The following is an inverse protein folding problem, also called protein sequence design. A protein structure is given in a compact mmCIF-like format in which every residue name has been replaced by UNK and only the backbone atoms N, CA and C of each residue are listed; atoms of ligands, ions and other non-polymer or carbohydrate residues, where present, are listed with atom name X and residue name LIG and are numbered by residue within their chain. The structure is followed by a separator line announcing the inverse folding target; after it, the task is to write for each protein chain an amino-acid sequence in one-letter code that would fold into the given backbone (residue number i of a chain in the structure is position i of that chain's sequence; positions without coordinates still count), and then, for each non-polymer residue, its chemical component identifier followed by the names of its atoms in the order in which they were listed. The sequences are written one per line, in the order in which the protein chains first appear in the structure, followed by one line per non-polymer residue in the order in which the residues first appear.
data_IF_509205372022
#
_entry.id   IF_509205372022
#
_cell.length_a   1.000
_cell.length_b   1.000
_cell.length_c   1.000
_cell.angle_alpha   90.00
_cell.angle_beta   90.00
_cell.angle_gamma   90.00
#
_symmetry.space_group_name_H-M   'P 1'
#
loop_
_entity.id
_entity.type
_entity.pdbx_description
1 polymer ?
#
# COMPACT_ATOMS: atom_id res chain seq x y z
N UNK A 1 -21.92 -5.18 17.03
CA UNK A 1 -20.63 -5.66 17.21
C UNK A 1 -19.75 -4.59 16.90
N UNK A 2 -18.93 -3.66 18.10
CA UNK A 2 -18.16 -2.42 17.83
C UNK A 2 -16.66 -3.06 17.26
N UNK A 3 -16.84 -2.82 15.88
CA UNK A 3 -15.26 -3.01 15.39
C UNK A 3 -15.03 -2.03 15.53
N UNK A 4 -13.25 -1.69 16.47
CA UNK A 4 -12.83 -0.49 16.39
C UNK A 4 -11.57 -0.55 15.51
N UNK A 5 -11.32 0.82 14.48
CA UNK A 5 -9.65 0.91 14.13
C UNK A 5 -9.39 1.84 14.63
N UNK A 6 -7.92 1.38 15.25
CA UNK A 6 -7.12 1.91 15.74
C UNK A 6 -6.38 2.06 14.91
N UNK A 7 -5.86 4.18 14.96
CA UNK A 7 -4.90 4.54 14.34
C UNK A 7 -3.50 5.12 15.28
N UNK A 8 -2.70 5.11 15.03
CA UNK A 8 -1.46 4.53 15.84
C UNK A 8 -0.31 5.92 14.88
N UNK A 9 0.12 6.92 14.76
CA UNK A 9 1.66 7.61 14.35
C UNK A 9 2.55 7.29 15.42
N UNK A 10 3.79 6.19 14.44
CA UNK A 10 4.83 5.64 15.36
C UNK A 10 6.11 6.58 15.75
N UNK A 11 6.54 7.66 14.78
CA UNK A 11 7.38 8.60 14.90
C UNK A 11 7.40 9.81 14.38
N UNK A 12 6.52 9.80 12.97
CA UNK A 12 6.72 10.88 12.18
C UNK A 12 5.43 10.76 11.73
N UNK A 13 4.33 11.87 10.92
CA UNK A 13 2.95 11.90 10.15
C UNK A 13 3.40 11.20 8.51
N UNK A 14 4.49 10.67 8.63
CA UNK A 14 5.28 10.16 7.41
C UNK A 14 4.99 8.56 7.59
N UNK A 15 4.49 8.07 8.71
CA UNK A 15 4.68 6.21 9.00
C UNK A 15 3.67 6.51 10.05
N UNK A 16 2.04 5.67 9.56
CA UNK A 16 1.13 5.55 10.17
C UNK A 16 0.91 4.06 10.33
N UNK A 17 0.66 3.43 11.57
CA UNK A 17 0.12 2.12 11.54
C UNK A 17 -1.26 2.02 12.05
N UNK A 18 -2.25 0.87 11.53
CA UNK A 18 -3.69 0.83 11.70
C UNK A 18 -3.65 -0.05 12.30
N UNK A 19 -4.27 -0.86 13.29
CA UNK A 19 -4.64 -1.99 14.01
C UNK A 19 -6.64 -2.16 13.80
N UNK A 20 -6.60 -2.95 13.27
CA UNK A 20 -8.25 -3.41 13.16
C UNK A 20 -8.22 -4.36 14.69
N UNK A 21 -9.16 -4.02 15.77
CA UNK A 21 -9.67 -5.11 16.63
C UNK A 21 -10.85 -5.54 16.46
N UNK A 22 -11.07 -6.74 16.67
CA UNK A 22 -12.90 -7.32 16.65
C UNK A 22 -12.59 -8.27 18.33
N UNK A 23 -13.46 -7.97 19.30
CA UNK A 23 -13.75 -8.43 20.67
C UNK A 23 -12.30 -8.61 21.29
N UNK A 24 -11.70 -7.25 21.09
CA UNK A 24 -10.35 -6.59 22.19
C UNK A 24 -9.26 -7.48 21.65
N UNK A 25 -9.17 -8.08 20.74
CA UNK A 25 -8.19 -8.99 19.91
C UNK A 25 -7.70 -8.53 18.24
N UNK A 26 -6.52 -8.28 17.85
CA UNK A 26 -6.06 -7.47 17.18
C UNK A 26 -6.02 -8.57 16.09
N UNK A 27 -6.72 -8.53 14.88
CA UNK A 27 -7.13 -9.56 13.71
C UNK A 27 -6.22 -8.96 12.68
N UNK A 28 -5.90 -8.05 12.37
CA UNK A 28 -5.60 -7.39 11.06
C UNK A 28 -4.53 -5.73 11.49
N UNK A 29 -3.28 -6.04 10.91
CA UNK A 29 -2.15 -4.91 11.21
C UNK A 29 -1.76 -4.57 10.06
N UNK A 30 -2.28 -3.08 9.43
CA UNK A 30 -1.56 -2.37 8.44
C UNK A 30 -0.85 -0.94 8.75
N UNK A 31 0.25 -0.66 7.84
CA UNK A 31 0.82 0.31 8.03
C UNK A 31 0.97 1.38 6.47
N UNK A 32 0.83 2.28 6.46
CA UNK A 32 1.09 3.13 5.50
C UNK A 32 2.12 3.92 5.63
N UNK A 33 2.90 4.17 4.63
CA UNK A 33 4.62 5.16 4.76
C UNK A 33 4.46 5.78 3.37
N UNK A 34 5.16 6.98 4.08
CA UNK A 34 5.74 7.99 2.91
C UNK A 34 7.36 8.41 2.38
N UNK A 35 7.46 7.90 1.26
CA UNK A 35 9.16 8.26 0.96
C UNK A 35 9.92 7.31 1.67
N UNK A 36 11.22 7.38 0.69
CA UNK A 36 12.27 5.91 0.45
C UNK A 36 12.95 5.43 1.93
N UNK A 37 13.39 6.82 2.97
CA UNK A 37 12.97 6.40 4.10
C UNK A 37 12.60 5.39 4.63
N UNK A 38 11.60 5.53 4.56
CA UNK A 38 10.35 4.61 5.16
C UNK A 38 10.35 3.31 5.19
N UNK A 39 10.45 3.61 3.90
CA UNK A 39 10.51 2.32 2.85
C UNK A 39 12.02 1.15 3.40
N UNK A 40 13.27 2.29 3.44
CA UNK A 40 14.13 0.94 3.41
C UNK A 40 14.23 0.34 5.02
N UNK A 41 13.31 1.08 5.84
CA UNK A 41 13.15 0.51 7.54
C UNK A 41 11.87 -0.73 7.00
N UNK A 42 10.99 -0.54 6.33
CA UNK A 42 10.47 -1.92 6.10
C UNK A 42 10.93 -3.18 5.45
N UNK A 43 11.89 -2.55 4.54
CA UNK A 43 12.32 -3.94 3.52
C UNK A 43 13.12 -4.66 4.76
N UNK A 44 13.95 -4.02 5.33
CA UNK A 44 14.67 -4.61 6.37
C UNK A 44 13.96 -5.52 7.41
N UNK A 45 12.77 -5.08 7.98
CA UNK A 45 11.96 -5.62 8.55
C UNK A 45 11.59 -6.87 8.19
N UNK A 46 11.11 -6.69 6.60
CA UNK A 46 10.84 -7.85 5.65
C UNK A 46 11.55 -9.02 5.94
N UNK A 47 12.71 -8.73 5.24
CA UNK A 47 13.73 -9.60 5.16
C UNK A 47 14.53 -10.56 7.01
N UNK A 48 14.17 -9.52 7.83
CA UNK A 48 14.90 -10.27 8.86
C UNK A 48 13.20 -10.93 9.28
N UNK A 49 12.40 -10.48 8.85
CA UNK A 49 11.36 -11.78 8.99
C UNK A 49 10.50 -10.74 10.75
N UNK A 50 10.92 -9.90 11.09
CA UNK A 50 9.91 -8.84 12.05
C UNK A 50 9.52 -7.93 11.57
N UNK A 51 8.61 -8.19 10.29
CA UNK A 51 7.20 -7.69 9.27
C UNK A 51 6.07 -8.30 10.13
N UNK A 52 5.25 -7.64 11.12
CA UNK A 52 3.70 -8.10 11.54
C UNK A 52 3.15 -6.97 10.89
N UNK A 53 3.07 -6.90 9.54
CA UNK A 53 1.78 -5.94 8.94
C UNK A 53 1.45 -7.15 7.64
N UNK A 54 -0.09 -6.86 7.62
CA UNK A 54 -0.62 -8.06 7.10
C UNK A 54 -0.54 -7.23 5.56
N UNK A 55 -0.78 -5.92 5.39
CA UNK A 55 -1.05 -4.90 4.42
C UNK A 55 -0.30 -3.50 4.23
N UNK A 56 0.79 -3.70 3.28
CA UNK A 56 1.45 -2.02 3.59
C UNK A 56 1.01 -1.52 2.46
N UNK A 57 1.09 0.05 2.12
CA UNK A 57 0.64 1.26 1.72
C UNK A 57 2.00 1.55 1.27
N UNK A 58 2.76 1.71 0.79
CA UNK A 58 3.95 2.80 0.31
C UNK A 58 3.79 3.84 -0.71
N UNK A 59 3.91 5.24 -0.60
CA UNK A 59 3.51 6.05 -1.38
C UNK A 59 4.91 6.76 -1.68
N UNK A 60 5.29 7.43 -2.48
CA UNK A 60 6.30 8.45 -3.03
C UNK A 60 5.61 10.06 -2.46
N UNK A 61 4.95 10.23 -2.27
CA UNK A 61 4.37 11.58 -2.30
C UNK A 61 3.32 11.45 -1.45
N UNK A 62 3.33 12.98 -0.06
CA UNK A 62 2.23 12.70 0.49
C UNK A 62 0.58 13.25 0.40
N UNK A 63 1.00 13.57 -1.06
CA UNK A 63 -0.35 14.65 -1.74
C UNK A 63 -1.04 13.94 -3.02
N UNK A 64 -2.05 12.68 -2.71
CA UNK A 64 -3.35 12.33 -3.65
C UNK A 64 -3.84 11.46 -3.16
N UNK A 65 -5.24 11.82 -2.54
CA UNK A 65 -6.13 10.68 -2.59
C UNK A 65 -6.38 10.80 -4.11
N UNK A 66 -6.66 9.81 -4.85
CA UNK A 66 -7.29 9.83 -6.19
C UNK A 66 -8.72 10.04 -6.31
N UNK A 67 -9.22 9.43 -4.92
CA UNK A 67 -11.20 9.16 -4.84
C UNK A 67 -11.76 10.43 -4.38
N UNK A 68 -11.04 11.62 -4.20
CA UNK A 68 -10.83 13.20 -3.84
C UNK A 68 -11.24 13.28 -5.47
N UNK A 69 -10.85 13.34 -6.26
CA UNK A 69 -11.06 13.69 -7.76
C UNK A 69 -12.54 13.15 -7.96
N UNK A 70 -13.43 14.56 -8.84
CA UNK A 70 -14.24 14.13 -9.10
C UNK A 70 -14.17 13.51 -10.84
N UNK A 71 -13.74 13.51 -11.47
CA UNK A 71 -13.49 13.32 -12.58
C UNK A 71 -13.18 11.18 -12.62
N UNK A 72 -12.45 11.08 -11.32
CA UNK A 72 -12.66 9.71 -10.88
C UNK A 72 -13.84 9.17 -10.36
N UNK A 73 -14.53 9.97 -9.94
CA UNK A 73 -15.81 9.39 -9.28
C UNK A 73 -16.52 9.35 -10.92
N UNK A 74 -16.73 10.06 -11.56
CA UNK A 74 -17.51 10.13 -12.91
C UNK A 74 -16.93 8.95 -13.64
N UNK A 75 -16.13 8.49 -13.81
CA UNK A 75 -15.27 7.13 -14.11
C UNK A 75 -15.95 5.82 -14.22
N UNK A 76 -15.77 5.81 -12.66
CA UNK A 76 -16.23 4.89 -11.74
C UNK A 76 -18.08 4.43 -11.78
N UNK A 77 -18.94 5.68 -12.14
CA UNK A 77 -20.34 5.87 -11.78
C UNK A 77 -20.38 5.71 -13.40
N UNK A 78 -19.97 6.10 -14.47
CA UNK A 78 -20.51 5.95 -15.82
C UNK A 78 -19.77 4.53 -16.66
N UNK A 79 -18.56 4.01 -16.27
CA UNK A 79 -17.96 2.69 -17.06
C UNK A 79 -17.13 2.09 -15.93
N UNK A 80 -16.60 1.56 -15.32
CA UNK A 80 -16.12 0.62 -14.24
C UNK A 80 -16.86 0.52 -13.12
N UNK A 81 -18.09 0.73 -13.09
CA UNK A 81 -19.26 0.38 -12.18
C UNK A 81 -18.06 0.69 -10.55
N UNK A 82 -18.21 -0.78 -9.95
CA UNK A 82 -17.28 -0.33 -8.73
C UNK A 82 -16.07 -0.96 -8.77
N UNK A 83 -15.44 -0.32 -7.85
CA UNK A 83 -14.19 -0.96 -7.46
C UNK A 83 -14.07 -2.66 -7.48
N UNK A 84 -13.06 -3.37 -8.38
CA UNK A 84 -13.04 -4.42 -7.89
C UNK A 84 -13.70 -5.64 -8.47
N UNK A 85 -14.86 -5.02 -9.54
CA UNK A 85 -15.52 -6.02 -10.36
C UNK A 85 -14.70 -6.03 -11.70
N UNK A 86 -15.32 -7.23 -12.47
CA UNK A 86 -14.82 -8.08 -13.53
C UNK A 86 -14.42 -6.98 -14.26
N UNK A 87 -14.89 -5.71 -14.72
CA UNK A 87 -14.90 -4.85 -15.56
C UNK A 87 -13.24 -4.39 -15.28
N UNK A 88 -13.30 -3.30 -14.23
CA UNK A 88 -12.40 -2.84 -13.15
C UNK A 88 -10.97 -3.74 -13.29
N UNK A 89 -11.15 -5.01 -12.83
CA UNK A 89 -10.57 -6.05 -12.66
C UNK A 89 -9.76 -6.54 -14.20
N UNK A 90 -10.20 -6.71 -15.13
CA UNK A 90 -9.61 -6.86 -16.58
C UNK A 90 -8.89 -5.22 -17.32
N UNK A 91 -9.17 -3.79 -16.76
CA UNK A 91 -8.89 -3.17 -17.52
C UNK A 91 -7.79 -1.96 -16.60
N UNK A 92 -7.72 -2.39 -14.86
CA UNK A 92 -7.35 -1.48 -14.46
C UNK A 92 -5.89 -1.95 -14.03
N UNK A 93 -5.98 -3.63 -14.08
CA UNK A 93 -5.13 -5.15 -13.11
C UNK A 93 -3.76 -4.95 -14.01
N UNK A 94 -2.73 -4.83 -13.19
CA UNK A 94 -1.33 -5.04 -14.28
C UNK A 94 -0.52 -6.23 -12.80
N UNK A 95 0.75 -6.73 -13.45
CA UNK A 95 1.39 -7.68 -12.53
C UNK A 95 2.94 -6.77 -13.11
N UNK A 96 4.20 -6.74 -11.53
CA UNK A 96 5.25 -6.87 -11.67
C UNK A 96 5.81 -8.00 -12.34
N UNK A 97 6.74 -7.38 -13.20
CA UNK A 97 7.83 -9.12 -13.65
C UNK A 97 9.20 -8.88 -13.01
N UNK A 98 10.16 -9.37 -12.78
CA UNK A 98 11.63 -9.07 -12.50
C UNK A 98 12.06 -8.61 -13.42
N UNK A 99 12.47 -7.51 -13.50
CA UNK A 99 13.46 -7.85 -14.50
C UNK A 99 15.47 -8.88 -14.22
N UNK A 100 15.42 -9.43 -15.23
CA UNK A 100 16.84 -9.65 -14.78
C UNK A 100 17.66 -8.77 -15.62
N UNK A 101 18.71 -8.39 -15.05
CA UNK A 101 19.78 -7.84 -15.54
C UNK A 101 21.09 -8.62 -15.97
N UNK A 102 21.02 -8.23 -17.35
CA UNK A 102 22.40 -8.70 -18.25
C UNK A 102 23.53 -8.99 -18.06
N UNK A 103 24.24 -9.88 -18.05
CA UNK A 103 25.44 -9.60 -17.23
C UNK A 103 26.64 -9.02 -17.83
N UNK A 104 25.99 -8.14 -19.06
CA UNK A 104 26.95 -6.98 -20.10
C UNK A 104 26.84 -5.81 -19.79
N UNK A 105 25.58 -5.54 -18.19
CA UNK A 105 25.86 -4.36 -17.27
C UNK A 105 26.76 -4.41 -16.42
N UNK A 106 27.55 -5.32 -16.10
CA UNK A 106 28.57 -5.28 -14.83
C UNK A 106 29.90 -5.10 -15.63
N UNK A 107 30.24 -4.91 -16.86
CA UNK A 107 31.26 -4.81 -17.52
C UNK A 107 32.02 -2.90 -16.81
N UNK A 108 31.18 -1.97 -16.93
CA UNK A 108 31.28 -0.62 -17.01
C UNK A 108 31.42 0.01 -15.33
N UNK A 109 32.46 -0.33 -15.02
CA UNK A 109 33.06 0.25 -13.82
C UNK A 109 34.65 -0.15 -13.92
#
# INVERSE_FOLDING_TARGET
MNDSLTFRHIKNSDFQEVTLEVEGKTVLKFAMCYGFRNLQNIVRKLETGKCDYHFLEIMACPSASPFDNPIIKGLYDKWLEQPGFVKARRYMHTQYHPVEKSITSQLHN
#
